data_IF_084774557809
#
_entry.id   IF_084774557809
#
_cell.length_a   1.000
_cell.length_b   1.000
_cell.length_c   1.000
_cell.angle_alpha   90.00
_cell.angle_beta   90.00
_cell.angle_gamma   90.00
#
_symmetry.space_group_name_H-M   'P 1'
#
loop_
_entity.id
_entity.type
_entity.pdbx_description
1 polymer ?
#
# COMPACT_ATOMS: atom_id res chain seq x y z
N UNK A 1 -69.42 -44.84 13.92
CA UNK A 1 -68.16 -44.38 13.50
C UNK A 1 -69.36 -43.07 12.96
N UNK A 2 -68.68 -41.64 13.71
CA UNK A 2 -67.69 -40.79 12.80
C UNK A 2 -68.44 -40.75 11.40
N UNK A 3 -68.64 -39.19 11.10
CA UNK A 3 -68.28 -38.02 12.21
C UNK A 3 -69.81 -37.05 11.24
N UNK A 4 -69.59 -35.86 12.02
CA UNK A 4 -69.85 -34.77 11.21
C UNK A 4 -68.76 -34.35 10.29
N UNK A 5 -69.51 -33.92 9.71
CA UNK A 5 -68.91 -32.64 8.41
C UNK A 5 -69.69 -31.76 8.24
N UNK A 6 -70.31 -30.58 8.56
CA UNK A 6 -69.63 -29.34 8.44
C UNK A 6 -70.14 -28.83 7.67
N UNK A 7 -71.30 -27.84 8.25
CA UNK A 7 -71.86 -26.94 7.48
C UNK A 7 -70.60 -25.77 7.39
N UNK A 8 -70.39 -25.46 5.40
CA UNK A 8 -69.68 -24.63 4.97
C UNK A 8 -70.13 -23.40 5.28
N UNK A 9 -69.56 -22.44 6.52
CA UNK A 9 -69.76 -21.35 6.69
C UNK A 9 -69.25 -20.44 5.38
N UNK A 10 -70.04 -20.13 4.29
CA UNK A 10 -69.67 -19.02 3.14
C UNK A 10 -68.77 -17.96 4.16
N UNK A 11 -67.69 -17.87 3.51
CA UNK A 11 -66.41 -16.88 3.82
C UNK A 11 -67.43 -15.68 3.55
N UNK A 12 -67.95 -14.70 4.20
CA UNK A 12 -68.19 -13.64 4.15
C UNK A 12 -66.94 -12.48 3.01
N UNK A 13 -66.65 -12.17 2.27
CA UNK A 13 -65.76 -11.70 1.17
C UNK A 13 -65.97 -10.42 1.88
N UNK A 14 -64.69 -9.96 2.71
CA UNK A 14 -64.52 -8.18 2.92
C UNK A 14 -64.46 -8.06 1.44
N UNK A 15 -65.55 -7.23 1.25
CA UNK A 15 -64.86 -6.12 -0.26
C UNK A 15 -63.69 -5.54 0.14
N UNK A 16 -62.49 -5.62 0.46
CA UNK A 16 -61.98 -4.25 0.95
C UNK A 16 -61.77 -3.26 -0.12
N UNK A 17 -62.01 -2.21 0.30
CA UNK A 17 -61.81 -1.32 -1.01
C UNK A 17 -60.65 -0.49 -1.50
N UNK A 18 -61.10 -0.47 -2.38
CA UNK A 18 -59.83 0.15 -3.32
C UNK A 18 -59.72 1.50 -3.07
N UNK A 19 -58.06 1.41 -2.77
CA UNK A 19 -57.56 2.72 -2.52
C UNK A 19 -57.50 3.13 -3.35
N UNK A 20 -57.15 3.16 -4.88
CA UNK A 20 -56.79 4.03 -5.71
C UNK A 20 -58.03 4.82 -6.59
N UNK A 21 -59.20 3.48 -6.59
CA UNK A 21 -60.76 4.65 -6.93
C UNK A 21 -61.46 5.55 -5.61
N UNK A 22 -61.05 5.42 -4.57
CA UNK A 22 -61.14 6.06 -3.16
C UNK A 22 -60.24 7.27 -3.01
N UNK A 23 -59.09 6.99 -3.70
CA UNK A 23 -58.56 8.15 -4.16
C UNK A 23 -58.87 9.34 -4.75
N UNK A 24 -58.90 8.67 -5.99
CA UNK A 24 -59.71 9.52 -7.51
C UNK A 24 -60.57 10.17 -6.95
N UNK A 25 -61.75 9.77 -6.40
CA UNK A 25 -63.02 10.12 -5.43
C UNK A 25 -62.56 11.64 -4.14
N UNK A 26 -61.85 11.05 -3.66
CA UNK A 26 -61.37 12.34 -2.33
C UNK A 26 -61.03 13.34 -3.19
N UNK A 27 -60.11 13.27 -4.42
CA UNK A 27 -59.17 14.78 -4.84
C UNK A 27 -60.40 14.89 -5.49
N UNK A 28 -61.56 14.33 -6.11
CA UNK A 28 -62.32 15.37 -7.13
C UNK A 28 -63.55 15.62 -6.16
N UNK A 29 -63.84 15.42 -4.67
CA UNK A 29 -64.65 15.73 -4.04
C UNK A 29 -66.02 15.15 -3.79
N UNK A 30 -65.75 13.84 -4.79
CA UNK A 30 -66.89 13.33 -4.65
C UNK A 30 -66.61 11.58 -3.94
N UNK A 31 -66.19 11.63 -3.05
CA UNK A 31 -66.40 10.57 -1.81
C UNK A 31 -67.03 10.33 -0.80
N UNK A 32 -67.36 9.66 -0.25
CA UNK A 32 -68.44 9.06 0.77
C UNK A 32 -67.42 9.46 1.86
N UNK A 33 -68.03 9.61 2.64
CA UNK A 33 -67.67 9.57 4.15
C UNK A 33 -66.78 8.67 4.92
N UNK A 34 -67.29 7.34 4.14
CA UNK A 34 -66.92 6.34 4.61
C UNK A 34 -65.26 6.20 3.48
N UNK A 35 -65.44 6.47 2.11
CA UNK A 35 -64.08 6.29 1.31
C UNK A 35 -63.10 7.73 1.92
N UNK A 36 -63.36 8.46 2.38
CA UNK A 36 -62.67 9.30 3.37
C UNK A 36 -61.87 9.04 4.15
N UNK A 37 -62.52 8.45 5.24
CA UNK A 37 -61.79 7.70 6.30
C UNK A 37 -60.67 6.63 6.11
N UNK A 38 -61.27 6.22 5.29
CA UNK A 38 -60.34 4.75 4.37
C UNK A 38 -59.20 5.77 4.06
N UNK A 39 -59.42 6.53 3.09
CA UNK A 39 -58.25 7.01 2.28
C UNK A 39 -57.10 7.81 3.23
N UNK A 40 -57.79 8.61 4.34
CA UNK A 40 -56.93 9.26 5.53
C UNK A 40 -55.98 8.24 6.56
N UNK A 41 -56.91 7.42 6.73
CA UNK A 41 -56.28 5.90 7.47
C UNK A 41 -54.89 5.23 6.93
N UNK A 42 -55.09 5.35 5.46
CA UNK A 42 -54.13 4.57 4.57
C UNK A 42 -52.89 5.40 4.24
N UNK A 43 -53.19 6.99 4.33
CA UNK A 43 -52.64 7.94 3.96
C UNK A 43 -51.45 8.53 5.59
N UNK A 44 -52.50 8.25 6.54
CA UNK A 44 -51.76 8.11 8.05
C UNK A 44 -50.85 6.58 7.99
N UNK A 45 -50.79 5.67 7.59
CA UNK A 45 -50.08 4.07 7.83
C UNK A 45 -48.84 4.77 6.77
N UNK A 46 -49.00 5.03 5.61
CA UNK A 46 -47.69 5.65 4.67
C UNK A 46 -47.05 6.80 5.27
N UNK A 47 -47.72 7.72 6.17
CA UNK A 47 -46.65 8.49 6.50
C UNK A 47 -46.32 8.11 8.00
N UNK A 48 -46.67 6.96 8.70
CA UNK A 48 -45.60 6.60 9.82
C UNK A 48 -44.28 5.60 9.22
N UNK A 49 -44.85 4.60 8.33
CA UNK A 49 -44.12 3.66 7.46
C UNK A 49 -43.07 5.08 7.03
N UNK A 50 -43.39 6.04 6.02
CA UNK A 50 -42.51 7.00 5.60
C UNK A 50 -41.55 7.91 6.64
N UNK A 51 -42.01 7.71 8.09
CA UNK A 51 -41.44 8.73 9.25
C UNK A 51 -40.26 7.72 9.54
N UNK A 52 -40.69 5.95 9.70
CA UNK A 52 -39.70 5.18 9.95
C UNK A 52 -38.59 5.19 8.67
N UNK A 53 -38.93 4.91 7.74
CA UNK A 53 -38.08 4.64 6.12
C UNK A 53 -37.02 6.00 5.93
N UNK A 54 -37.80 7.22 6.38
CA UNK A 54 -36.68 8.50 5.88
C UNK A 54 -36.05 8.69 7.52
N UNK A 55 -36.21 7.68 8.46
CA UNK A 55 -34.71 8.30 9.49
C UNK A 55 -34.56 9.65 9.44
N UNK A 56 -35.86 10.64 9.74
CA UNK A 56 -35.85 11.53 10.42
C UNK A 56 -35.45 11.71 12.00
N UNK A 57 -34.40 11.20 12.14
CA UNK A 57 -34.08 11.61 13.95
C UNK A 57 -34.46 13.10 13.65
N UNK A 58 -35.30 13.30 14.58
CA UNK A 58 -35.66 14.59 15.49
C UNK A 58 -34.14 14.51 16.23
N UNK A 59 -33.60 15.55 15.47
CA UNK A 59 -32.12 16.04 16.49
C UNK A 59 -32.45 16.28 17.76
N UNK A 60 -32.59 15.35 18.32
CA UNK A 60 -32.22 15.68 19.95
C UNK A 60 -31.47 16.21 20.30
N UNK A 61 -31.78 17.55 20.76
CA UNK A 61 -30.97 18.36 21.58
C UNK A 61 -29.85 18.01 22.02
N UNK A 62 -28.79 17.89 21.16
CA UNK A 62 -27.66 17.49 21.41
C UNK A 62 -26.68 18.79 21.53
N UNK A 63 -26.56 19.32 23.39
CA UNK A 63 -25.72 20.74 23.07
C UNK A 63 -24.47 20.76 22.49
N UNK A 64 -24.20 21.54 21.99
CA UNK A 64 -22.74 22.42 21.27
C UNK A 64 -21.84 21.76 21.84
N UNK A 65 -21.63 21.64 23.36
CA UNK A 65 -20.75 21.13 24.41
C UNK A 65 -20.80 19.13 23.89
N UNK A 66 -21.57 18.27 23.80
CA UNK A 66 -21.55 17.35 23.74
C UNK A 66 -21.03 17.01 21.92
N UNK A 67 -21.26 17.70 20.78
CA UNK A 67 -20.61 17.14 19.25
C UNK A 67 -19.21 17.60 19.71
N UNK A 68 -18.82 18.70 20.44
CA UNK A 68 -17.36 18.87 21.05
C UNK A 68 -16.22 17.67 21.70
N UNK A 69 -17.32 17.43 22.26
CA UNK A 69 -16.79 16.02 22.97
C UNK A 69 -16.56 14.70 22.72
N UNK A 70 -17.45 14.71 21.29
CA UNK A 70 -17.80 13.55 20.61
C UNK A 70 -16.45 13.65 19.63
N UNK A 71 -16.29 14.81 18.69
CA UNK A 71 -15.50 15.24 17.99
C UNK A 71 -13.96 15.39 18.79
N UNK A 72 -13.42 15.59 19.95
CA UNK A 72 -12.55 15.33 20.79
C UNK A 72 -12.57 13.53 20.83
N UNK A 73 -13.25 13.00 21.30
CA UNK A 73 -12.90 11.30 21.38
C UNK A 73 -12.84 10.80 20.20
N UNK A 74 -13.41 11.04 19.07
CA UNK A 74 -13.08 10.77 17.53
C UNK A 74 -12.00 10.81 17.55
N UNK A 75 -11.07 12.10 17.35
CA UNK A 75 -9.81 12.64 17.49
C UNK A 75 -8.76 11.67 18.34
N UNK A 76 -9.01 11.82 19.75
CA UNK A 76 -8.24 11.09 20.28
C UNK A 76 -7.90 9.56 20.05
N UNK A 77 -8.85 9.08 20.03
CA UNK A 77 -9.01 7.18 19.37
C UNK A 77 -8.66 7.04 17.55
N UNK A 78 -8.64 7.96 16.87
CA UNK A 78 -7.99 8.37 15.30
C UNK A 78 -6.24 8.02 15.42
N UNK A 79 -6.06 9.07 16.59
CA UNK A 79 -4.63 8.98 16.90
C UNK A 79 -3.91 7.76 17.79
N UNK A 80 -4.56 7.33 18.29
CA UNK A 80 -4.27 6.04 18.72
C UNK A 80 -4.50 4.39 17.76
N UNK A 81 -4.91 4.76 16.95
CA UNK A 81 -4.98 3.64 15.84
C UNK A 81 -4.27 3.84 14.62
N UNK A 82 -4.16 5.56 14.40
CA UNK A 82 -3.20 5.59 13.00
C UNK A 82 -2.05 5.51 13.86
N UNK A 83 -1.86 5.63 14.66
CA UNK A 83 -0.14 5.42 15.59
C UNK A 83 -0.04 3.69 15.52
N UNK A 84 -1.14 3.06 16.31
CA UNK A 84 -0.53 1.34 16.04
C UNK A 84 -0.78 0.76 14.30
N UNK A 85 -1.76 1.79 13.76
CA UNK A 85 -1.37 1.03 12.31
C UNK A 85 -0.02 1.22 11.56
N UNK A 86 0.31 2.85 11.83
CA UNK A 86 1.69 2.98 11.61
C UNK A 86 3.53 2.61 11.99
N UNK A 87 2.86 1.87 13.60
CA UNK A 87 3.69 1.22 13.76
C UNK A 87 3.82 -0.34 13.33
N UNK A 88 2.88 -1.08 13.15
CA UNK A 88 2.48 -2.36 12.23
C UNK A 88 3.54 -2.06 10.51
N UNK A 89 3.35 -1.02 10.44
CA UNK A 89 3.45 -0.70 8.71
C UNK A 89 4.81 -0.30 8.50
N UNK A 90 6.09 -0.03 9.60
CA UNK A 90 7.08 0.42 9.89
C UNK A 90 7.76 -1.02 10.88
N UNK A 91 6.95 -1.80 11.59
CA UNK A 91 7.31 -2.95 11.48
C UNK A 91 7.50 -4.03 10.56
N UNK A 92 6.68 -4.08 9.88
CA UNK A 92 6.58 -4.54 8.47
C UNK A 92 7.38 -4.53 7.37
N UNK A 93 7.68 -3.11 7.60
CA UNK A 93 8.85 -3.53 6.19
C UNK A 93 10.20 -3.17 7.18
N UNK A 94 10.65 -3.33 8.22
CA UNK A 94 11.99 -3.36 9.23
C UNK A 94 11.58 -5.01 8.58
N UNK A 95 10.73 -6.27 8.71
CA UNK A 95 11.07 -7.61 8.89
C UNK A 95 10.90 -7.78 7.91
N UNK A 96 10.58 -7.29 6.45
CA UNK A 96 11.15 -6.67 5.28
C UNK A 96 13.11 -6.80 4.62
N UNK A 97 13.15 -6.11 4.60
CA UNK A 97 13.99 -5.16 4.83
C UNK A 97 15.14 -6.37 5.69
N UNK A 98 15.06 -6.72 6.71
CA UNK A 98 15.73 -7.48 7.54
C UNK A 98 16.33 -8.85 6.90
N UNK A 99 14.88 -9.28 6.30
CA UNK A 99 14.95 -10.38 6.01
C UNK A 99 15.62 -10.49 4.44
N UNK A 100 15.58 -9.47 3.30
CA UNK A 100 16.28 -9.90 2.04
C UNK A 100 17.81 -9.75 2.33
N UNK A 101 18.02 -8.57 3.65
CA UNK A 101 20.17 -8.38 4.33
C UNK A 101 20.37 -9.37 4.18
N UNK A 102 19.36 -10.38 5.14
CA UNK A 102 20.27 -11.54 5.92
C UNK A 102 19.98 -12.68 5.24
N UNK A 103 18.94 -13.11 4.40
CA UNK A 103 18.98 -14.41 3.34
C UNK A 103 19.89 -13.88 1.79
N UNK A 104 20.10 -12.81 1.37
CA UNK A 104 21.46 -12.32 0.07
C UNK A 104 22.21 -11.81 0.49
N UNK A 105 21.90 -10.66 0.99
CA UNK A 105 22.99 -9.57 1.75
C UNK A 105 24.37 -9.85 2.59
N UNK A 106 24.22 -10.52 3.11
CA UNK A 106 25.16 -10.97 4.38
C UNK A 106 26.09 -12.42 3.64
N UNK A 107 25.25 -13.22 3.10
CA UNK A 107 25.92 -13.85 2.11
C UNK A 107 27.00 -13.08 0.85
N UNK A 108 26.09 -12.43 0.38
CA UNK A 108 27.04 -11.59 -1.18
C UNK A 108 28.13 -11.25 -0.11
N UNK A 109 28.38 -10.11 0.58
CA UNK A 109 29.19 -9.96 1.43
C UNK A 109 30.17 -10.11 2.13
N UNK A 110 29.78 -11.53 2.68
CA UNK A 110 30.90 -12.67 3.11
C UNK A 110 31.50 -13.47 2.00
N UNK A 111 30.89 -13.78 1.47
CA UNK A 111 32.18 -14.23 -0.24
C UNK A 111 32.33 -13.34 -0.84
N UNK A 112 32.02 -12.27 -1.14
CA UNK A 112 33.00 -10.67 -1.65
C UNK A 112 34.77 -10.79 -0.75
N UNK A 113 33.94 -10.74 0.51
CA UNK A 113 35.03 -10.48 1.71
C UNK A 113 36.08 -11.97 1.69
N UNK A 114 35.38 -13.09 1.53
CA UNK A 114 36.71 -14.12 1.79
C UNK A 114 37.04 -14.29 -0.09
N UNK A 115 36.88 -13.62 -0.94
CA UNK A 115 37.06 -14.10 -2.16
C UNK A 115 38.37 -13.13 -2.49
N UNK A 116 38.63 -12.16 -1.30
CA UNK A 116 40.03 -11.02 -1.71
C UNK A 116 40.92 -11.63 -1.34
N UNK A 117 41.92 -11.83 -2.33
CA UNK A 117 43.05 -12.08 -2.80
C UNK A 117 44.26 -10.82 -3.18
N UNK A 118 44.07 -10.09 -3.71
CA UNK A 118 44.35 -8.45 -4.31
C UNK A 118 44.23 -7.64 -3.61
N UNK A 119 44.83 -6.61 -2.85
CA UNK A 119 44.41 -5.81 -1.83
C UNK A 119 43.79 -4.25 -2.84
N UNK A 120 43.44 -3.77 -2.36
CA UNK A 120 42.96 -1.97 -3.13
C UNK A 120 44.39 -1.15 -3.68
N UNK A 121 45.37 -1.42 -2.79
CA UNK A 121 46.70 -0.86 -2.83
C UNK A 121 47.87 -1.59 -4.33
N UNK A 122 47.59 -3.08 -4.12
CA UNK A 122 47.74 -3.92 -5.24
C UNK A 122 47.11 -3.55 -6.37
N UNK A 123 46.28 -3.79 -6.65
CA UNK A 123 44.98 -3.25 -7.81
C UNK A 123 45.74 -1.80 -7.95
N UNK A 124 46.19 -0.83 -6.98
CA UNK A 124 46.60 0.37 -7.45
C UNK A 124 47.66 0.69 -8.63
N UNK A 125 48.86 -0.32 -8.05
CA UNK A 125 49.59 -0.63 -8.38
C UNK A 125 49.89 -1.55 -10.08
N UNK A 126 48.96 -2.45 -10.24
CA UNK A 126 48.37 -3.06 -11.38
C UNK A 126 47.89 -2.01 -12.10
N UNK A 127 47.10 -1.34 -11.73
CA UNK A 127 46.80 -0.08 -12.51
C UNK A 127 47.83 0.74 -12.87
N UNK A 128 48.63 1.51 -12.63
CA UNK A 128 49.14 2.58 -12.64
C UNK A 128 50.65 1.85 -13.80
N UNK A 129 50.88 0.58 -13.39
CA UNK A 129 51.60 -0.28 -14.29
C UNK A 129 51.24 -0.36 -15.29
N UNK A 130 50.02 -0.93 -15.68
CA UNK A 130 49.40 -0.89 -16.82
C UNK A 130 49.51 0.17 -17.68
N UNK A 131 49.25 1.33 -16.83
CA UNK A 131 49.21 2.72 -17.88
C UNK A 131 50.51 3.07 -18.46
N UNK A 132 51.61 2.96 -16.92
CA UNK A 132 52.61 3.45 -17.34
C UNK A 132 53.47 2.56 -18.81
N UNK A 133 53.03 1.15 -18.86
CA UNK A 133 53.69 0.45 -20.09
C UNK A 133 53.52 0.55 -21.43
N UNK A 134 51.80 1.23 -21.30
CA UNK A 134 51.24 1.73 -22.20
C UNK A 134 51.57 3.11 -22.78
N UNK A 135 51.70 4.04 -22.15
CA UNK A 135 52.12 5.64 -21.91
C UNK A 135 53.39 6.45 -21.60
N UNK A 136 54.51 5.62 -22.03
CA UNK A 136 55.75 5.50 -21.28
C UNK A 136 56.28 7.24 -21.58
N UNK A 137 55.62 7.83 -22.08
CA UNK A 137 55.64 9.29 -22.22
C UNK A 137 55.16 10.13 -21.05
N UNK A 138 54.17 9.60 -20.99
CA UNK A 138 52.98 10.38 -19.65
C UNK A 138 53.21 9.60 -18.36
N UNK A 139 54.30 9.01 -18.44
CA UNK A 139 54.10 7.74 -16.86
C UNK A 139 54.40 8.54 -15.63
N UNK A 140 55.76 9.94 -15.45
CA UNK A 140 55.67 10.63 -14.40
C UNK A 140 54.45 11.20 -14.23
N UNK A 141 53.63 10.93 -14.89
CA UNK A 141 52.10 12.14 -14.61
C UNK A 141 50.78 11.50 -14.34
N UNK A 142 51.53 10.12 -14.18
CA UNK A 142 50.11 9.57 -13.75
C UNK A 142 49.61 9.21 -12.39
N UNK A 143 48.64 10.10 -11.70
CA UNK A 143 47.83 9.97 -10.41
C UNK A 143 46.70 9.45 -10.44
N UNK A 144 46.71 8.37 -9.36
CA UNK A 144 45.24 7.80 -8.92
C UNK A 144 44.53 8.87 -8.26
N UNK A 145 43.20 9.40 -8.96
CA UNK A 145 42.67 9.97 -8.28
C UNK A 145 41.31 9.64 -7.67
N UNK A 146 41.04 8.60 -7.80
CA UNK A 146 39.77 7.95 -6.98
C UNK A 146 40.09 6.13 -7.11
N UNK A 147 39.56 5.59 -5.79
CA UNK A 147 39.60 4.16 -6.10
C UNK A 147 38.09 3.78 -5.21
N UNK A 148 37.36 3.38 -5.80
CA UNK A 148 36.36 2.53 -5.37
C UNK A 148 35.91 1.11 -5.40
N UNK A 149 35.08 0.70 -4.78
CA UNK A 149 35.26 -0.82 -4.68
C UNK A 149 33.70 -0.78 -4.47
N UNK A 150 32.95 -2.11 -5.72
CA UNK A 150 32.40 -2.60 -6.13
C UNK A 150 31.83 -4.30 -5.21
N UNK A 151 31.12 -4.69 -5.67
CA UNK A 151 30.44 -6.29 -5.77
C UNK A 151 29.84 -6.53 -6.84
N UNK A 152 30.81 -7.69 -7.61
CA UNK A 152 29.87 -8.09 -8.93
C UNK A 152 30.01 -9.61 -8.23
N UNK A 153 28.41 -9.87 -8.53
CA UNK A 153 28.32 -11.54 -8.55
C UNK A 153 27.71 -12.36 -10.20
N UNK A 154 28.79 -13.22 -10.13
CA UNK A 154 28.59 -14.03 -11.63
C UNK A 154 28.46 -15.04 -11.56
N UNK A 155 27.27 -15.37 -12.04
CA UNK A 155 26.19 -16.56 -11.83
C UNK A 155 25.42 -16.39 -10.41
N UNK A 156 26.16 -17.43 -9.47
CA UNK A 156 25.66 -17.50 -7.53
C UNK A 156 26.01 -16.45 -6.72
N UNK A 157 25.73 -16.19 -5.94
CA UNK A 157 25.89 -15.18 -4.60
C UNK A 157 27.45 -15.96 -4.21
N UNK A 158 27.72 -17.44 -4.52
CA UNK A 158 28.65 -18.03 -3.70
C UNK A 158 29.95 -17.53 -4.53
N UNK A 159 30.17 -16.92 -5.68
CA UNK A 159 30.81 -15.96 -6.58
C UNK A 159 31.16 -14.88 -6.63
N UNK A 160 30.25 -13.89 -5.16
CA UNK A 160 30.45 -12.92 -5.27
C UNK A 160 32.10 -12.12 -4.66
N UNK A 161 32.39 -11.12 -5.60
CA UNK A 161 33.73 -10.68 -5.54
C UNK A 161 33.87 -9.15 -5.23
N UNK A 162 35.03 -8.66 -5.34
CA UNK A 162 35.07 -7.08 -5.63
C UNK A 162 35.71 -7.16 -6.36
N UNK A 163 34.72 -5.91 -7.35
CA UNK A 163 35.67 -5.24 -8.22
C UNK A 163 36.47 -4.11 -7.80
N UNK A 164 37.79 -3.36 -7.72
CA UNK A 164 38.32 -2.26 -7.45
C UNK A 164 37.88 -1.28 -9.09
N UNK A 165 37.68 -0.10 -8.98
CA UNK A 165 37.79 0.83 -10.28
C UNK A 165 38.55 1.90 -9.35
N UNK A 166 39.33 2.11 -10.28
CA UNK A 166 40.28 2.89 -10.23
C UNK A 166 40.59 3.72 -11.44
N UNK A 167 40.27 5.19 -10.86
CA UNK A 167 40.01 6.88 -11.76
C UNK A 167 41.80 7.12 -11.47
N UNK A 168 42.68 7.15 -12.89
CA UNK A 168 43.66 7.42 -13.09
C UNK A 168 44.21 8.38 -14.38
N UNK A 169 44.71 9.53 -13.76
CA UNK A 169 45.07 10.78 -14.67
C UNK A 169 46.07 10.73 -14.78
N UNK A 170 46.36 10.77 -16.08
CA UNK A 170 47.49 10.98 -17.18
C UNK A 170 48.38 12.18 -17.17
N UNK A 171 47.87 13.31 -16.83
CA UNK A 171 48.40 14.91 -17.25
C UNK A 171 47.97 15.29 -18.48
N UNK A 172 47.32 14.41 -19.55
CA UNK A 172 47.32 14.86 -20.71
C UNK A 172 45.89 15.66 -21.08
N UNK A 173 44.97 15.54 -20.13
CA UNK A 173 43.41 15.68 -20.11
C UNK A 173 42.92 13.77 -20.08
N UNK A 174 43.33 13.29 -19.99
CA UNK A 174 42.71 12.13 -20.02
C UNK A 174 42.56 11.04 -18.28
N UNK A 175 41.29 10.85 -18.32
CA UNK A 175 41.20 9.66 -17.39
C UNK A 175 40.70 8.49 -17.71
N UNK A 176 41.30 7.65 -16.86
CA UNK A 176 41.04 6.32 -17.36
C UNK A 176 40.49 5.86 -16.28
N UNK A 177 39.37 4.83 -16.52
CA UNK A 177 38.75 4.44 -15.57
C UNK A 177 39.14 2.40 -15.72
N UNK A 178 39.99 2.41 -14.78
CA UNK A 178 40.45 0.88 -15.07
C UNK A 178 39.93 0.09 -13.52
N UNK A 179 38.83 -1.14 -14.11
CA UNK A 179 38.61 -2.37 -13.34
C UNK A 179 39.29 -3.34 -12.91
N UNK A 180 39.63 -3.99 -11.45
CA UNK A 180 40.08 -5.23 -11.79
C UNK A 180 39.89 -6.08 -10.44
N UNK A 181 39.79 -7.26 -10.77
CA UNK A 181 38.97 -8.21 -10.11
C UNK A 181 40.01 -8.67 -9.13
N UNK A 182 39.44 -7.73 -7.80
CA UNK A 182 40.03 -8.29 -6.24
C UNK A 182 40.68 -10.17 -5.98
N UNK A 183 39.85 -10.95 -6.44
CA UNK A 183 40.36 -12.44 -6.76
C UNK A 183 41.52 -12.44 -7.54
N UNK A 184 41.69 -12.05 -8.88
CA UNK A 184 42.86 -12.95 -9.62
C UNK A 184 43.52 -11.72 -9.84
N UNK A 185 43.35 -10.31 -9.90
CA UNK A 185 44.38 -9.31 -9.87
C UNK A 185 44.11 -8.98 -12.06
N UNK A 186 43.01 -9.51 -12.55
CA UNK A 186 42.87 -8.90 -13.88
C UNK A 186 42.05 -8.12 -13.84
N UNK A 187 42.74 -6.89 -15.31
CA UNK A 187 42.28 -6.11 -15.40
C UNK A 187 40.87 -6.29 -16.47
N UNK A 188 39.52 -6.33 -16.03
CA UNK A 188 38.52 -6.29 -16.97
C UNK A 188 38.42 -5.66 -17.93
N UNK A 189 38.47 -4.20 -17.52
CA UNK A 189 37.95 -3.08 -18.51
C UNK A 189 38.75 -2.09 -18.23
N UNK A 190 39.14 -1.34 -19.06
CA UNK A 190 39.81 0.10 -19.30
C UNK A 190 39.01 1.45 -19.86
N UNK A 191 38.35 2.21 -19.62
CA UNK A 191 38.02 3.54 -20.05
C UNK A 191 38.95 4.38 -20.43
#
# INVERSE_FOLDING_TARGET
MKGQCGKTQKAKRRNTMNFETAYQKFINGTATPEEVEFVRSEMKKASEINDILSGVKRDGATDAAEKETVKKAIRKYRKKDVLKTLLIVCASFLVLAIGITCAVGIPILSNAKDNVNYTAEQAKTIATDYLADRYPEGSEKIKVHKVEKEIEIEGRIKNARYIYIIDIYNGINNVFEIEIDSKTGQIIEVD
#
